data_IF_096683279687
#
_entry.id   IF_096683279687
#
_cell.length_a   1.000
_cell.length_b   1.000
_cell.length_c   1.000
_cell.angle_alpha   90.00
_cell.angle_beta   90.00
_cell.angle_gamma   90.00
#
_symmetry.space_group_name_H-M   'P 1'
#
loop_
_entity.id
_entity.type
_entity.pdbx_description
1 polymer ?
#
# COMPACT_ATOMS: atom_id res chain seq x y z
N UNK A 1 1.21 13.65 -3.57
CA UNK A 1 -0.69 14.21 -4.32
C UNK A 1 -1.82 13.36 -4.28
N UNK A 2 -2.98 14.66 -4.03
CA UNK A 2 -4.05 13.77 -3.39
C UNK A 2 -5.21 13.51 -4.80
N UNK A 3 -6.46 12.73 -4.96
CA UNK A 3 -7.03 12.57 -5.47
C UNK A 3 -7.44 13.61 -6.55
N UNK A 4 -7.43 14.56 -6.21
CA UNK A 4 -7.50 16.14 -7.19
C UNK A 4 -6.21 16.57 -7.97
N UNK A 5 -5.14 15.93 -7.40
CA UNK A 5 -4.02 16.19 -8.05
C UNK A 5 -3.38 17.40 -7.56
N UNK A 6 -3.36 17.87 -6.52
CA UNK A 6 -2.85 18.27 -5.74
C UNK A 6 -1.91 17.89 -4.58
N UNK A 7 -0.68 18.66 -4.21
CA UNK A 7 0.40 18.29 -3.14
C UNK A 7 -0.07 18.21 -2.19
N UNK A 8 -0.06 17.65 -1.37
CA UNK A 8 -0.44 17.21 0.35
C UNK A 8 0.75 17.15 1.22
N UNK A 9 0.86 18.35 1.76
CA UNK A 9 1.94 18.56 3.25
C UNK A 9 1.88 17.54 4.19
N UNK A 10 2.50 16.98 4.99
CA UNK A 10 1.99 16.41 5.88
C UNK A 10 1.98 17.54 7.63
N UNK A 11 3.00 18.63 7.19
CA UNK A 11 3.02 19.89 7.87
C UNK A 11 1.56 20.81 7.98
N UNK A 12 0.65 20.51 7.00
CA UNK A 12 -0.44 20.90 7.39
C UNK A 12 -1.41 20.77 8.61
N UNK A 13 -1.27 18.97 8.96
CA UNK A 13 -1.52 18.43 10.02
C UNK A 13 -1.30 18.20 11.52
N UNK A 14 -0.13 19.70 11.76
CA UNK A 14 0.50 19.74 12.48
C UNK A 14 -0.63 20.04 13.63
N UNK A 15 -0.44 19.67 14.89
CA UNK A 15 -1.61 19.61 16.07
C UNK A 15 -3.10 18.70 16.21
N UNK A 16 -2.72 18.23 15.25
CA UNK A 16 -4.15 16.47 14.87
C UNK A 16 -2.84 15.27 15.63
N UNK A 17 -3.69 14.54 15.69
CA UNK A 17 -3.57 13.28 15.54
C UNK A 17 -3.44 12.35 14.55
N UNK A 18 -2.67 12.02 13.73
CA UNK A 18 -2.97 12.11 12.36
C UNK A 18 -2.39 10.23 12.51
N UNK A 19 -3.35 9.43 11.89
CA UNK A 19 -3.40 7.84 11.48
C UNK A 19 -3.03 7.42 9.91
N UNK A 20 -2.21 6.81 9.74
CA UNK A 20 -1.41 6.83 8.19
C UNK A 20 -1.67 5.46 7.88
N UNK A 21 -2.17 5.05 6.85
CA UNK A 21 -2.21 3.87 6.06
C UNK A 21 -1.39 3.50 4.80
N UNK A 22 -0.17 2.12 4.78
CA UNK A 22 -0.07 2.17 3.20
C UNK A 22 -0.61 1.18 2.83
N UNK A 23 -1.33 1.64 1.88
CA UNK A 23 -1.56 0.46 0.60
C UNK A 23 -1.23 0.37 -0.68
N UNK A 24 -2.30 -0.29 -1.15
CA UNK A 24 -2.37 0.07 -2.79
C UNK A 24 -3.57 -0.30 -3.63
N UNK A 25 -3.82 -0.41 -4.62
CA UNK A 25 -5.74 -0.76 -5.08
C UNK A 25 -5.84 -1.88 -5.46
N UNK A 26 -4.58 -2.32 -5.95
CA UNK A 26 -4.68 -3.88 -6.26
C UNK A 26 -4.68 -4.97 -5.23
N UNK A 27 -4.38 -4.32 -3.88
CA UNK A 27 -4.25 -5.85 -3.44
C UNK A 27 -5.60 -6.53 -2.84
N UNK A 28 -5.17 -7.98 -2.86
CA UNK A 28 -6.78 -8.90 -3.10
C UNK A 28 -6.42 -8.84 -1.69
N UNK A 29 -6.11 -8.42 -0.58
CA UNK A 29 -6.64 -9.20 1.09
C UNK A 29 -6.31 -8.16 1.85
N UNK A 30 -5.53 -7.94 2.42
CA UNK A 30 -5.59 -6.61 3.81
C UNK A 30 -6.01 -5.25 3.56
N UNK A 31 -5.63 -5.04 2.40
CA UNK A 31 -5.50 -3.29 2.64
C UNK A 31 -7.53 -3.17 2.76
N UNK A 32 -8.33 -3.97 1.62
CA UNK A 32 -10.12 -3.94 1.67
C UNK A 32 -10.64 -4.13 3.31
N UNK A 33 -9.27 -4.71 4.16
CA UNK A 33 -9.90 -4.74 5.65
C UNK A 33 -9.66 -3.65 6.34
N UNK A 34 -8.20 -3.43 6.51
CA UNK A 34 -7.40 -2.12 6.91
C UNK A 34 -8.55 -0.73 6.16
N UNK A 35 -9.01 -0.80 5.32
CA UNK A 35 -9.75 0.14 5.08
C UNK A 35 -11.39 0.28 5.32
N UNK A 36 -11.93 -0.57 5.62
CA UNK A 36 -13.05 -0.65 6.18
C UNK A 36 -13.23 -0.23 7.87
N UNK A 37 -12.15 -0.56 8.36
CA UNK A 37 -11.03 -0.61 9.59
C UNK A 37 -10.89 0.99 10.15
N UNK A 38 -10.73 2.06 9.16
CA UNK A 38 -10.58 3.32 9.02
C UNK A 38 -11.65 3.44 9.24
N UNK A 39 -12.50 3.12 8.42
CA UNK A 39 -13.98 4.11 7.86
C UNK A 39 -14.54 3.95 9.30
N UNK A 40 -14.90 2.81 9.90
CA UNK A 40 -15.51 2.39 11.41
C UNK A 40 -14.68 3.77 12.13
N UNK A 41 -13.09 3.87 11.89
CA UNK A 41 -12.47 4.66 13.26
C UNK A 41 -13.37 6.26 12.78
N UNK A 42 -13.14 6.45 11.46
CA UNK A 42 -13.73 7.79 11.28
C UNK A 42 -14.95 8.04 11.59
N UNK A 43 -16.24 6.93 11.69
CA UNK A 43 -17.16 7.30 11.92
C UNK A 43 -17.28 7.45 13.66
N UNK A 44 -16.50 6.50 14.26
CA UNK A 44 -16.77 6.85 15.79
C UNK A 44 -15.91 7.93 16.23
N UNK A 45 -14.67 8.39 15.46
CA UNK A 45 -14.40 9.67 16.09
C UNK A 45 -15.22 11.03 15.49
N UNK A 46 -16.43 11.08 15.03
CA UNK A 46 -17.57 12.06 14.70
C UNK A 46 -16.79 13.57 14.27
N UNK A 47 -17.50 14.19 15.40
CA UNK A 47 -16.79 15.79 14.82
C UNK A 47 -15.61 16.20 15.63
N UNK A 48 -14.98 14.96 15.75
CA UNK A 48 -13.13 15.02 16.50
C UNK A 48 -12.67 14.77 14.98
N UNK A 49 -12.97 13.68 13.91
CA UNK A 49 -12.49 13.57 12.64
C UNK A 49 -12.51 14.75 11.87
N UNK A 50 -11.39 14.91 11.39
CA UNK A 50 -11.33 16.31 10.66
C UNK A 50 -11.00 17.69 11.45
N UNK A 51 -11.30 17.49 12.53
CA UNK A 51 -10.68 18.67 13.44
C UNK A 51 -9.90 18.12 14.10
N UNK A 52 -9.55 17.29 15.12
CA UNK A 52 -8.73 16.91 15.82
C UNK A 52 -8.02 15.61 15.43
N UNK A 53 -8.44 15.13 14.77
CA UNK A 53 -8.09 13.91 13.79
C UNK A 53 -8.06 13.87 12.73
N UNK A 54 -6.63 13.44 11.87
CA UNK A 54 -6.67 13.14 10.46
C UNK A 54 -6.08 11.72 10.28
N UNK A 55 -7.04 10.81 8.99
CA UNK A 55 -6.82 9.71 8.25
C UNK A 55 -6.07 10.45 6.78
N UNK A 56 -4.82 9.26 6.80
CA UNK A 56 -4.55 9.30 5.36
C UNK A 56 -4.00 8.21 5.00
N UNK A 57 -3.92 8.15 3.14
CA UNK A 57 -3.34 6.76 2.74
C UNK A 57 -2.69 6.95 2.15
N UNK A 58 -1.83 6.34 1.76
CA UNK A 58 -0.35 6.38 0.89
C UNK A 58 -0.02 5.35 -0.12
N UNK A 59 -0.05 5.18 -1.13
CA UNK A 59 0.41 4.16 -1.80
C UNK A 59 1.37 3.78 -2.02
N UNK A 60 2.06 2.32 -1.90
CA UNK A 60 3.12 1.63 -1.67
C UNK A 60 3.13 1.27 -3.39
N UNK A 61 2.54 2.11 -4.32
CA UNK A 61 2.24 0.98 -5.81
C UNK A 61 2.32 2.42 -6.41
N UNK A 62 2.79 3.23 -6.64
CA UNK A 62 2.48 4.28 -7.50
C UNK A 62 2.72 4.34 -8.90
N UNK A 63 3.23 3.14 -9.52
CA UNK A 63 3.23 2.63 -11.22
C UNK A 63 1.55 2.30 -11.09
N UNK A 64 1.04 1.75 -10.70
CA UNK A 64 -0.29 1.34 -11.00
C UNK A 64 -1.53 2.49 -10.11
N UNK A 65 -0.80 2.72 -8.91
CA UNK A 65 -2.00 3.84 -8.35
C UNK A 65 -1.77 5.64 -8.38
N UNK A 66 -2.21 5.94 -9.94
CA UNK A 66 -2.34 7.43 -9.89
C UNK A 66 -3.08 8.18 -9.09
N UNK A 67 -3.55 9.07 -9.37
CA UNK A 67 -4.34 9.85 -8.20
C UNK A 67 -5.51 9.95 -8.74
N UNK A 68 -6.40 9.69 -10.10
CA UNK A 68 -7.30 9.22 -10.45
C UNK A 68 -7.73 8.18 -10.02
N UNK A 69 -7.00 7.06 -10.15
CA UNK A 69 -7.08 5.60 -9.71
C UNK A 69 -7.49 5.28 -8.36
N UNK A 70 -6.79 6.01 -7.26
CA UNK A 70 -6.83 6.45 -6.28
C UNK A 70 -8.00 6.78 -5.77
N UNK A 71 -8.37 8.17 -6.58
CA UNK A 71 -9.95 8.78 -6.17
C UNK A 71 -11.34 7.69 -6.48
N UNK A 72 -10.81 6.67 -7.65
CA UNK A 72 -12.21 5.98 -8.05
C UNK A 72 -11.87 5.06 -6.58
N UNK A 73 -10.84 4.88 -6.12
CA UNK A 73 -10.50 3.43 -4.96
C UNK A 73 -11.80 3.91 -3.66
N UNK A 74 -11.41 5.02 -3.60
CA UNK A 74 -11.98 5.76 -2.51
C UNK A 74 -13.54 6.01 -2.41
N UNK A 75 -14.09 6.84 -3.32
CA UNK A 75 -15.44 7.05 -4.82
C UNK A 75 -16.16 5.42 -4.12
N UNK A 76 -15.71 4.20 -4.85
CA UNK A 76 -16.10 2.77 -4.84
C UNK A 76 -16.32 2.67 -3.49
N UNK A 77 -15.39 2.87 -2.61
CA UNK A 77 -15.41 2.40 -0.90
C UNK A 77 -16.14 3.39 -0.22
N UNK A 78 -16.55 4.97 0.19
CA UNK A 78 -17.02 5.31 0.71
C UNK A 78 -16.18 5.85 1.12
N UNK A 79 -15.13 6.19 1.40
CA UNK A 79 -13.98 6.65 1.82
C UNK A 79 -13.52 8.05 1.97
N UNK A 80 -13.60 8.57 3.01
CA UNK A 80 -13.35 10.56 2.42
C UNK A 80 -11.95 11.06 3.05
N UNK A 81 -11.24 10.18 3.18
CA UNK A 81 -9.85 11.11 3.41
C UNK A 81 -9.07 10.84 2.42
N UNK A 82 -8.07 12.12 2.59
CA UNK A 82 -7.00 11.37 1.15
C UNK A 82 -5.97 10.28 1.70
N UNK A 83 -6.58 9.64 -0.11
CA UNK A 83 -5.35 9.39 -0.50
C UNK A 83 -4.41 9.48 -1.65
N UNK A 84 -2.85 9.08 -1.28
CA UNK A 84 -1.89 10.10 -1.60
C UNK A 84 -1.12 9.08 -2.76
N UNK A 85 -0.32 10.01 -3.04
CA UNK A 85 0.83 8.94 -4.72
C UNK A 85 1.54 10.09 -4.86
N UNK A 86 2.75 9.72 -5.74
CA UNK A 86 3.40 10.92 -6.31
C UNK A 86 2.71 11.52 -7.35
N UNK A 87 3.43 12.31 -8.00
CA UNK A 87 3.19 13.16 -9.10
C UNK A 87 3.73 12.38 -10.41
N UNK A 88 4.47 11.73 -10.29
CA UNK A 88 5.17 11.10 -11.60
C UNK A 88 5.77 9.67 -11.19
N UNK A 89 5.24 8.63 -11.54
CA UNK A 89 5.73 7.41 -11.39
C UNK A 89 7.07 6.82 -11.49
N UNK A 90 7.41 8.07 -13.05
CA UNK A 90 8.69 7.49 -13.16
C UNK A 90 9.87 8.63 -12.13
N UNK A 91 9.13 9.46 -11.33
CA UNK A 91 10.25 9.61 -10.31
C UNK A 91 9.19 9.82 -8.18
N UNK A 92 10.03 8.81 -8.08
CA UNK A 92 8.90 8.42 -6.98
C UNK A 92 9.95 8.62 -6.03
N UNK A 93 11.02 10.10 -6.10
CA UNK A 93 11.79 10.48 -4.72
C UNK A 93 10.80 11.05 -3.40
N UNK A 94 9.92 11.79 -3.71
CA UNK A 94 8.79 12.31 -3.14
C UNK A 94 7.89 11.02 -1.77
N UNK A 95 8.23 9.81 -2.56
CA UNK A 95 7.16 8.88 -1.97
C UNK A 95 8.75 7.70 -0.81
N UNK A 96 9.48 7.65 -1.54
CA UNK A 96 10.93 6.71 -1.17
C UNK A 96 11.28 7.99 -0.38
N UNK A 97 11.04 9.14 0.30
CA UNK A 97 11.49 9.73 1.54
C UNK A 97 10.46 9.53 2.37
N UNK A 98 9.42 9.53 2.02
CA UNK A 98 7.90 9.52 2.92
C UNK A 98 8.25 7.50 3.79
N UNK A 99 8.33 6.69 2.44
CA UNK A 99 8.29 5.27 3.29
C UNK A 99 9.20 5.32 3.93
N UNK A 100 10.99 5.70 3.85
CA UNK A 100 11.96 5.93 4.81
C UNK A 100 11.76 6.29 6.14
N UNK A 101 11.02 7.55 6.64
CA UNK A 101 10.67 7.81 7.33
C UNK A 101 10.00 7.63 8.33
N UNK A 102 8.58 6.43 7.60
CA UNK A 102 8.18 6.06 8.39
C UNK A 102 8.26 4.51 8.75
N UNK A 103 9.60 3.91 7.88
CA UNK A 103 10.05 2.72 7.98
C UNK A 103 9.39 1.73 7.20
N UNK A 104 8.86 1.93 5.94
CA UNK A 104 7.84 1.23 5.20
C UNK A 104 9.03 0.61 4.49
N UNK A 105 9.52 -0.68 4.66
CA UNK A 105 10.32 -1.56 3.49
C UNK A 105 9.37 -2.30 1.86
N UNK A 106 10.31 -1.58 1.08
CA UNK A 106 9.92 -2.25 0.17
C UNK A 106 10.82 -2.73 -0.56
N UNK A 107 10.19 -4.48 -1.02
CA UNK A 107 10.57 -5.44 -1.80
C UNK A 107 10.41 -5.42 -2.99
N UNK A 108 10.90 -4.52 -3.76
CA UNK A 108 10.54 -4.58 -5.71
C UNK A 108 11.24 -6.06 -6.19
N UNK A 109 10.66 -6.67 -6.25
CA UNK A 109 11.87 -7.69 -7.45
C UNK A 109 11.74 -7.31 -8.68
N UNK A 110 12.98 -7.02 -8.95
CA UNK A 110 13.29 -6.05 -10.36
C UNK A 110 14.76 -7.19 -10.74
N UNK A 111 15.14 -7.97 -9.88
CA UNK A 111 16.51 -8.98 -10.13
C UNK A 111 15.71 -10.45 -11.50
N UNK A 112 15.92 -10.20 -12.31
CA UNK A 112 15.59 -11.64 -13.00
C UNK A 112 17.35 -12.27 -13.83
N UNK A 113 17.29 -13.17 -12.84
CA UNK A 113 18.63 -13.94 -12.71
C UNK A 113 18.98 -14.48 -13.92
N UNK A 114 18.16 -15.31 -14.63
CA UNK A 114 18.20 -16.35 -16.15
C UNK A 114 17.52 -14.93 -17.03
N UNK A 115 17.59 -13.63 -17.14
CA UNK A 115 16.96 -12.81 -18.22
C UNK A 115 16.28 -13.34 -19.15
N UNK A 116 14.93 -13.95 -18.48
CA UNK A 116 13.92 -14.79 -19.61
C UNK A 116 13.28 -13.89 -19.78
N UNK A 117 12.82 -12.40 -18.85
CA UNK A 117 11.95 -11.23 -19.21
C UNK A 117 11.10 -11.70 -18.24
N UNK A 118 10.83 -12.68 -17.01
CA UNK A 118 10.66 -12.26 -16.30
C UNK A 118 11.12 -12.07 -14.62
N UNK A 119 10.55 -11.27 -13.49
CA UNK A 119 11.16 -11.17 -12.39
C UNK A 119 11.33 -12.58 -11.38
N UNK A 120 12.35 -12.98 -10.58
CA UNK A 120 12.66 -14.02 -9.74
C UNK A 120 11.31 -13.97 -8.56
N UNK A 121 10.86 -12.38 -8.70
CA UNK A 121 9.34 -13.13 -7.95
C UNK A 121 8.59 -13.56 -7.68
N UNK A 122 8.33 -13.75 -9.36
CA UNK A 122 7.46 -14.18 -10.49
C UNK A 122 7.42 -15.50 -11.05
N UNK A 123 9.11 -15.54 -10.96
CA UNK A 123 9.34 -16.85 -11.46
C UNK A 123 9.54 -18.19 -11.31
N UNK A 124 8.60 -18.89 -11.87
CA UNK A 124 8.09 -20.12 -11.01
C UNK A 124 9.68 -21.64 -11.33
N UNK A 125 10.11 -20.61 -12.59
CA UNK A 125 11.06 -21.19 -13.44
C UNK A 125 12.69 -20.97 -13.57
N UNK A 126 13.26 -20.55 -12.56
CA UNK A 126 14.72 -19.66 -11.98
C UNK A 126 16.01 -20.19 -12.61
N UNK A 127 16.01 -20.86 -13.44
CA UNK A 127 16.38 -21.58 -14.91
C UNK A 127 16.38 -21.55 -16.06
N UNK A 128 15.58 -20.92 -16.59
CA UNK A 128 15.49 -20.83 -18.11
C UNK A 128 16.16 -20.36 -19.19
N UNK A 129 16.60 -21.97 -20.25
CA UNK A 129 17.33 -21.18 -20.79
C UNK A 129 17.36 -19.67 -21.58
N UNK A 130 18.56 -19.36 -22.16
CA UNK A 130 18.78 -17.31 -22.38
C UNK A 130 17.96 -18.09 -23.72
N UNK A 131 17.40 -16.95 -24.81
CA UNK A 131 16.65 -16.85 -25.62
C UNK A 131 15.44 -18.08 -25.85
N UNK A 132 14.48 -18.46 -24.80
CA UNK A 132 13.46 -19.62 -24.93
C UNK A 132 12.36 -18.45 -24.91
N UNK A 133 11.29 -18.64 -25.36
CA UNK A 133 10.21 -17.72 -25.06
C UNK A 133 9.35 -18.40 -23.66
N UNK A 134 9.08 -17.65 -22.63
CA UNK A 134 8.62 -18.01 -21.48
C UNK A 134 7.04 -17.98 -21.44
N UNK A 135 5.79 -18.35 -20.70
CA UNK A 135 4.99 -18.38 -20.12
C UNK A 135 4.81 -17.57 -19.16
N UNK A 136 3.78 -16.67 -18.48
CA UNK A 136 4.13 -15.65 -17.44
C UNK A 136 4.43 -16.33 -16.38
N UNK A 137 4.68 -16.96 -15.94
CA UNK A 137 5.19 -17.93 -14.77
C UNK A 137 6.78 -18.08 -15.35
N UNK A 138 7.80 -17.84 -16.00
CA UNK A 138 9.15 -17.96 -16.41
C UNK A 138 9.49 -18.98 -16.74
N UNK A 139 8.06 -19.89 -17.11
CA UNK A 139 8.52 -21.13 -18.01
C UNK A 139 8.59 -21.25 -19.12
N UNK A 140 9.18 -21.82 -19.90
CA UNK A 140 10.32 -22.31 -21.21
C UNK A 140 9.01 -23.03 -22.18
N UNK A 141 8.24 -22.52 -22.71
CA UNK A 141 7.08 -22.80 -23.58
C UNK A 141 7.68 -24.48 -24.28
N UNK A 142 8.65 -24.66 -24.70
CA UNK A 142 9.03 -25.99 -25.42
C UNK A 142 9.76 -26.81 -23.96
N UNK A 143 10.04 -26.28 -23.46
CA UNK A 143 10.83 -27.45 -22.12
C UNK A 143 9.44 -27.49 -21.45
N UNK A 144 8.31 -27.21 -21.22
CA UNK A 144 7.59 -27.35 -19.96
C UNK A 144 7.11 -29.10 -20.08
N UNK A 145 7.29 -29.83 -19.01
CA UNK A 145 6.48 -31.02 -18.87
C UNK A 145 5.01 -30.76 -18.33
N UNK A 146 4.40 -31.59 -19.32
CA UNK A 146 3.27 -31.59 -19.43
C UNK A 146 2.55 -31.53 -17.48
N UNK A 147 1.90 -30.36 -17.92
CA UNK A 147 1.38 -30.31 -16.30
C UNK A 147 0.21 -31.21 -15.78
N UNK A 148 0.63 -31.83 -14.47
CA UNK A 148 -0.53 -32.88 -13.77
C UNK A 148 -1.49 -31.53 -12.81
N UNK A 149 -1.93 -31.66 -13.29
CA UNK A 149 -3.46 -30.57 -12.45
C UNK A 149 -3.41 -29.75 -10.88
N UNK A 150 -2.54 -28.59 -11.57
CA UNK A 150 -2.84 -27.30 -10.25
C UNK A 150 -3.96 -26.26 -11.45
N UNK A 151 -4.47 -25.85 -11.02
CA UNK A 151 -5.60 -24.64 -11.12
C UNK A 151 -5.43 -23.70 -9.94
N UNK A 152 -4.46 -22.87 -10.42
CA UNK A 152 -4.34 -21.64 -9.13
C UNK A 152 -4.94 -20.53 -10.46
N UNK A 153 -6.06 -20.30 -9.86
CA UNK A 153 -6.54 -18.35 -9.94
C UNK A 153 -5.44 -17.84 -10.14
N UNK A 154 -4.95 -16.78 -11.15
CA UNK A 154 -3.94 -15.48 -10.47
C UNK A 154 -4.57 -14.71 -11.49
N UNK A 155 -4.44 -13.91 -10.52
CA UNK A 155 -4.87 -12.29 -10.86
C UNK A 155 -4.03 -11.66 -12.12
N UNK A 156 -4.04 -11.31 -12.99
CA UNK A 156 -3.13 -10.78 -14.51
C UNK A 156 -2.32 -8.96 -13.89
N UNK A 157 -1.25 -9.28 -13.08
CA UNK A 157 -0.48 -8.02 -13.02
C UNK A 157 1.03 -8.59 -13.32
N UNK A 158 1.75 -7.70 -13.60
CA UNK A 158 3.47 -8.36 -14.27
C UNK A 158 4.03 -7.62 -13.09
N UNK A 159 3.61 -7.30 -11.83
CA UNK A 159 4.53 -7.16 -11.14
C UNK A 159 3.92 -7.43 -9.49
N UNK A 160 4.42 -7.88 -8.43
CA UNK A 160 4.13 -7.70 -6.90
C UNK A 160 4.55 -6.89 -6.06
N UNK A 161 3.94 -6.49 -5.17
CA UNK A 161 4.76 -4.93 -4.47
C UNK A 161 4.51 -5.94 -2.90
N UNK A 162 5.05 -6.58 -2.47
CA UNK A 162 5.22 -6.62 -0.60
C UNK A 162 5.50 -5.80 -0.05
N UNK A 163 5.19 -5.53 0.90
CA UNK A 163 5.89 -4.27 1.81
C UNK A 163 5.53 -4.47 3.15
N UNK A 164 6.16 -4.19 4.36
CA UNK A 164 6.05 -3.81 5.69
C UNK A 164 4.90 -3.26 6.09
N UNK A 165 3.73 -3.65 6.29
CA UNK A 165 2.39 -3.05 6.09
C UNK A 165 1.91 -3.14 7.40
N UNK A 166 1.83 -1.76 7.73
CA UNK A 166 1.09 -1.40 9.16
C UNK A 166 0.24 0.62 9.57
N UNK A 167 -0.57 -0.20 10.41
CA UNK A 167 -1.23 1.18 11.10
C UNK A 167 -0.69 2.16 11.74
N UNK A 168 0.62 3.20 10.93
CA UNK A 168 0.90 4.13 11.89
C UNK A 168 -0.11 5.36 12.85
N UNK A 169 0.65 5.75 14.14
CA UNK A 169 -0.33 6.70 14.79
C UNK A 169 0.81 7.46 14.96
N UNK A 170 0.79 8.46 14.54
CA UNK A 170 1.75 9.89 15.21
C UNK A 170 0.79 11.19 15.74
N UNK A 171 1.55 11.35 16.80
CA UNK A 171 0.70 12.64 17.50
C UNK A 171 1.03 14.41 17.52
N UNK A 172 0.34 14.77 18.15
CA UNK A 172 0.20 16.49 17.58
C UNK A 172 1.59 17.28 17.75
N UNK A 173 2.87 16.00 17.87
CA UNK A 173 3.68 16.94 17.73
C UNK A 173 4.79 16.17 17.00
N UNK A 174 3.63 15.36 15.81
CA UNK A 174 4.55 14.89 14.96
C UNK A 174 5.29 13.52 15.19
N UNK A 175 5.60 13.08 16.26
CA UNK A 175 6.38 12.09 16.42
C UNK A 175 5.41 10.96 16.21
N UNK A 176 6.14 10.16 15.44
CA UNK A 176 5.58 8.47 15.41
C UNK A 176 5.28 7.80 16.87
N UNK A 177 4.01 7.21 17.38
CA UNK A 177 3.82 7.01 18.65
C UNK A 177 3.61 5.29 18.33
N UNK A 178 2.65 5.20 17.42
CA UNK A 178 2.38 3.67 17.91
C UNK A 178 2.44 3.26 16.49
N UNK A 179 2.38 1.76 16.29
CA UNK A 179 2.46 0.90 15.02
C UNK A 179 1.83 -0.13 15.36
N UNK A 180 0.46 -0.54 14.43
CA UNK A 180 -0.33 -1.45 14.29
C UNK A 180 0.42 -2.55 13.27
N UNK A 181 0.63 -4.09 13.26
CA UNK A 181 0.51 -4.66 12.21
C UNK A 181 -0.65 -5.10 11.28
N UNK A 182 -0.76 -5.03 10.09
CA UNK A 182 -1.81 -5.60 9.38
C UNK A 182 -2.51 -6.85 9.48
N UNK A 183 -1.75 -7.50 10.24
CA UNK A 183 -2.86 -9.41 10.93
C UNK A 183 -3.08 -8.88 11.98
N UNK A 184 -2.21 -7.90 13.35
CA UNK A 184 -2.84 -7.93 14.56
C UNK A 184 -3.79 -6.33 14.94
N UNK A 185 -4.43 -6.10 14.09
CA UNK A 185 -5.07 -4.79 13.68
C UNK A 185 -6.53 -5.24 14.38
N UNK A 186 -6.43 -4.27 15.15
CA UNK A 186 -8.12 -4.06 16.37
C UNK A 186 -8.68 -2.87 15.87
N UNK A 187 -9.83 -2.72 15.69
CA UNK A 187 -10.37 -1.42 15.33
C UNK A 187 -10.57 -0.62 16.51
N UNK A 188 -11.13 -1.04 17.70
CA UNK A 188 -11.21 -0.51 19.29
C UNK A 188 -10.72 -0.26 19.68
N UNK A 189 -8.71 -1.09 19.42
CA UNK A 189 -7.87 -0.60 20.17
C UNK A 189 -7.07 0.70 19.72
N UNK A 190 -7.02 0.42 18.79
CA UNK A 190 -6.55 1.61 17.30
C UNK A 190 -7.16 2.99 18.28
N UNK A 191 -8.77 2.51 17.80
CA UNK A 191 -9.38 4.13 19.00
C UNK A 191 -9.15 4.60 20.03
N UNK A 192 -9.24 3.53 20.62
CA UNK A 192 -8.36 3.43 21.72
C UNK A 192 -7.09 4.30 22.03
N UNK A 193 -6.05 4.00 21.50
CA UNK A 193 -4.99 4.76 21.32
C UNK A 193 -4.63 6.24 20.67
N UNK A 194 -5.65 6.25 19.88
CA UNK A 194 -6.04 7.87 19.07
C UNK A 194 -6.63 8.57 20.26
N UNK A 195 -7.41 8.13 20.79
CA UNK A 195 -8.18 8.78 22.11
C UNK A 195 -7.14 9.15 23.46
N UNK A 196 -6.45 8.32 23.66
CA UNK A 196 -4.94 8.29 24.70
C UNK A 196 -4.18 9.84 24.37
N UNK A 197 -3.51 9.89 22.50
CA UNK A 197 -3.01 10.83 22.03
C UNK A 197 -3.81 12.23 22.03
N UNK A 198 -4.91 11.81 22.21
CA UNK A 198 -5.78 12.74 22.19
C UNK A 198 -5.84 13.70 23.35
N UNK A 199 -5.76 13.03 24.43
CA UNK A 199 -5.98 13.87 25.78
C UNK A 199 -3.90 14.18 26.31
N UNK A 200 -3.43 13.90 25.60
CA UNK A 200 -1.67 14.38 25.47
C UNK A 200 -1.72 15.74 25.21
#
# INVERSE_FOLDING_TARGET
MDGNGHYYSFSQLEGKVIVVAFLFTRCPDICPIVSANLDFISEQLGDRYGSEVAILSITVDPWADNSSILSAYAEQRGLDWPHLTTSNASDISDLEDVWRNFGVGLDVYNSDEDSDGVADGFDTCSDTPEGESVDDKGCGLETQQSDGDVKVMHHPLTYWVDHTTGTIIVDKQMRQRVWWGDTDWNAEMVLEDIYLLLEE
#
